data_IF_980163788609
#
_entry.id   IF_980163788609
#
_cell.length_a   1.000
_cell.length_b   1.000
_cell.length_c   1.000
_cell.angle_alpha   90.00
_cell.angle_beta   90.00
_cell.angle_gamma   90.00
#
_symmetry.space_group_name_H-M   'P 1'
#
loop_
_entity.id
_entity.type
_entity.pdbx_description
1 polymer ?
#
# COMPACT_ATOMS: atom_id res chain seq x y z
N UNK A 1 -21.69 -24.70 32.57
CA UNK A 1 -20.03 -24.80 31.88
C UNK A 1 -19.47 -24.95 33.23
N UNK A 2 -18.67 -26.29 33.51
CA UNK A 2 -17.62 -25.55 34.74
C UNK A 2 -16.81 -24.58 34.61
N UNK A 3 -16.53 -23.97 36.15
CA UNK A 3 -15.50 -22.56 35.63
C UNK A 3 -14.28 -23.34 34.90
N UNK A 4 -13.53 -24.31 34.69
CA UNK A 4 -12.41 -25.21 34.54
C UNK A 4 -12.90 -24.74 32.74
N UNK A 5 -13.62 -25.10 32.42
CA UNK A 5 -14.21 -25.44 31.06
C UNK A 5 -13.89 -24.08 30.21
N UNK A 6 -14.67 -23.14 31.01
CA UNK A 6 -14.35 -21.26 30.69
C UNK A 6 -13.11 -21.06 30.75
N UNK A 7 -11.98 -21.22 31.25
CA UNK A 7 -11.24 -21.09 30.90
C UNK A 7 -10.04 -21.60 30.15
N UNK A 8 -10.12 -22.79 30.24
CA UNK A 8 -9.62 -23.80 28.85
C UNK A 8 -10.24 -22.98 27.53
N UNK A 9 -11.33 -22.03 27.61
CA UNK A 9 -11.91 -21.72 26.23
C UNK A 9 -11.57 -20.85 25.95
N UNK A 10 -11.02 -19.90 27.01
CA UNK A 10 -10.53 -18.05 26.98
C UNK A 10 -8.82 -18.13 26.30
N UNK A 11 -8.70 -19.37 27.18
CA UNK A 11 -7.11 -19.11 26.84
C UNK A 11 -7.02 -19.93 25.35
N UNK A 12 -8.02 -20.59 24.92
CA UNK A 12 -8.12 -20.99 23.52
C UNK A 12 -8.21 -20.20 22.77
N UNK A 13 -9.42 -19.45 22.86
CA UNK A 13 -9.53 -17.90 21.99
C UNK A 13 -7.98 -17.40 22.24
N UNK A 14 -7.57 -16.99 23.24
CA UNK A 14 -6.37 -16.07 22.92
C UNK A 14 -5.19 -16.65 22.40
N UNK A 15 -5.04 -17.73 22.51
CA UNK A 15 -3.46 -18.33 21.30
C UNK A 15 -3.87 -18.43 19.90
N UNK A 16 -5.36 -18.48 19.54
CA UNK A 16 -5.91 -18.17 17.72
C UNK A 16 -5.27 -16.96 17.32
N UNK A 17 -5.28 -16.16 18.20
CA UNK A 17 -5.35 -14.64 17.22
C UNK A 17 -4.11 -14.29 17.29
N UNK A 18 -3.02 -15.05 16.67
CA UNK A 18 -2.04 -14.90 16.03
C UNK A 18 -1.84 -15.29 14.33
N UNK A 19 -3.02 -14.89 13.59
CA UNK A 19 -3.53 -14.79 12.28
C UNK A 19 -2.32 -13.80 11.49
N UNK A 20 -1.13 -13.92 11.75
CA UNK A 20 -0.27 -12.87 11.14
C UNK A 20 -0.66 -12.60 9.56
N UNK A 21 -1.13 -11.33 9.32
CA UNK A 21 -1.24 -10.47 8.21
C UNK A 21 0.14 -10.21 7.86
N UNK A 22 0.96 -11.36 6.80
CA UNK A 22 2.34 -10.64 6.63
C UNK A 22 2.54 -9.18 5.75
N UNK A 23 2.94 -7.89 6.82
CA UNK A 23 2.96 -7.13 6.09
C UNK A 23 3.53 -7.24 4.35
N UNK A 24 3.05 -6.66 3.89
CA UNK A 24 3.56 -6.90 2.43
C UNK A 24 4.50 -5.82 1.97
N UNK A 25 5.61 -5.67 2.30
CA UNK A 25 6.86 -4.55 2.33
C UNK A 25 6.80 -4.41 0.70
N UNK A 26 6.17 -2.67 0.81
CA UNK A 26 5.99 -2.13 -0.90
C UNK A 26 7.31 -1.70 -0.99
N UNK A 27 7.90 -3.18 -1.85
CA UNK A 27 9.46 -2.42 -2.54
C UNK A 27 9.50 -0.71 -2.88
N UNK A 28 9.95 -0.54 -2.25
CA UNK A 28 9.89 1.29 -2.44
C UNK A 28 10.66 1.46 -3.76
N UNK A 29 11.12 1.08 -4.21
CA UNK A 29 11.68 1.19 -5.41
C UNK A 29 9.86 0.67 -6.95
N UNK A 30 8.82 0.45 -6.22
CA UNK A 30 7.48 0.20 -7.35
C UNK A 30 7.50 1.41 -7.99
N UNK A 31 7.17 3.00 -7.64
CA UNK A 31 7.14 4.17 -8.04
C UNK A 31 8.29 5.21 -7.65
N UNK A 32 9.65 5.13 -8.94
CA UNK A 32 10.04 6.15 -9.31
C UNK A 32 9.59 7.93 -9.46
N UNK A 33 9.76 8.87 -8.11
CA UNK A 33 9.43 9.63 -8.31
C UNK A 33 10.43 10.20 -9.92
N UNK A 34 9.29 11.34 -10.47
CA UNK A 34 9.70 12.31 -11.23
C UNK A 34 9.69 13.65 -11.01
N UNK A 35 10.16 14.59 -11.93
CA UNK A 35 9.89 16.21 -11.83
C UNK A 35 9.38 16.36 -13.37
N UNK A 36 8.48 17.01 -13.59
CA UNK A 36 7.71 17.98 -15.08
C UNK A 36 6.94 18.63 -14.53
N UNK A 37 7.75 19.66 -15.36
CA UNK A 37 6.80 21.22 -14.79
C UNK A 37 5.13 20.99 -15.65
N UNK A 38 3.86 21.51 -14.22
CA UNK A 38 2.86 21.22 -14.80
C UNK A 38 2.22 19.74 -14.53
N UNK A 39 3.07 18.68 -14.16
CA UNK A 39 2.70 17.21 -14.09
C UNK A 39 2.86 16.82 -12.52
N UNK A 40 1.71 17.41 -11.69
CA UNK A 40 2.08 17.08 -10.32
C UNK A 40 2.06 15.29 -9.78
N UNK A 41 2.71 15.22 -8.75
CA UNK A 41 3.16 13.49 -8.06
C UNK A 41 3.42 12.70 -9.03
N UNK A 42 3.86 12.92 -9.95
CA UNK A 42 4.36 11.91 -11.43
C UNK A 42 5.38 10.83 -11.10
N UNK A 43 5.36 9.88 -10.69
CA UNK A 43 5.82 8.46 -10.69
C UNK A 43 5.95 7.64 -12.07
N UNK A 44 6.86 6.79 -12.31
CA UNK A 44 7.35 5.98 -13.21
C UNK A 44 7.16 4.53 -12.33
N UNK A 45 6.28 3.83 -13.09
CA UNK A 45 5.74 2.41 -12.43
C UNK A 45 6.56 1.41 -13.18
N UNK A 46 6.66 1.42 -14.92
CA UNK A 46 7.49 0.27 -14.79
C UNK A 46 7.79 1.16 -16.59
N UNK A 47 8.20 0.47 -17.76
CA UNK A 47 8.88 0.99 -18.75
C UNK A 47 8.19 2.12 -19.29
N UNK A 48 6.60 1.46 -19.33
CA UNK A 48 5.94 1.95 -20.23
C UNK A 48 4.26 2.49 -19.50
N UNK A 49 4.47 2.47 -17.93
CA UNK A 49 3.68 3.01 -17.38
C UNK A 49 3.71 4.02 -16.32
N UNK A 50 2.72 5.22 -16.63
CA UNK A 50 3.58 6.35 -15.56
C UNK A 50 2.21 6.77 -14.89
N UNK A 51 2.05 7.48 -13.15
CA UNK A 51 1.32 8.10 -12.99
C UNK A 51 1.59 9.16 -12.11
N UNK A 52 0.19 10.17 -12.71
CA UNK A 52 0.50 11.25 -11.79
C UNK A 52 -0.91 12.08 -11.58
N UNK A 53 -0.67 13.14 -10.15
CA UNK A 53 -2.05 14.08 -10.31
C UNK A 53 -2.30 14.34 -11.93
N UNK A 54 -3.35 15.11 -11.68
CA UNK A 54 -4.02 15.93 -13.19
C UNK A 54 -2.95 16.64 -13.60
N UNK A 55 -2.85 17.18 -14.75
CA UNK A 55 -1.69 17.87 -15.21
C UNK A 55 -2.53 19.16 -15.52
N UNK A 56 -1.68 20.18 -15.17
CA UNK A 56 -2.66 21.52 -15.98
C UNK A 56 -2.07 21.73 -17.25
N UNK A 57 -2.47 23.00 -18.01
CA UNK A 57 -2.31 22.77 -19.20
C UNK A 57 -0.87 22.85 -19.83
N UNK A 58 -0.03 23.59 -19.22
CA UNK A 58 1.78 23.36 -19.01
C UNK A 58 2.18 22.24 -19.45
N UNK A 59 1.82 21.21 -18.12
CA UNK A 59 1.73 20.00 -17.89
C UNK A 59 1.49 19.04 -18.76
N UNK A 60 0.26 19.19 -19.87
CA UNK A 60 -0.42 18.67 -20.93
C UNK A 60 0.75 18.91 -22.12
N UNK A 61 1.24 19.81 -22.00
CA UNK A 61 1.81 20.35 -23.49
C UNK A 61 3.26 19.56 -23.12
N UNK A 62 3.67 19.57 -22.24
CA UNK A 62 5.12 18.83 -21.58
C UNK A 62 4.85 17.01 -22.29
N UNK A 63 3.78 16.50 -22.04
CA UNK A 63 3.66 15.19 -21.79
C UNK A 63 3.32 14.95 -23.16
N UNK A 64 2.99 15.63 -24.12
CA UNK A 64 3.11 15.90 -26.12
C UNK A 64 4.35 15.02 -26.81
#
# INVERSE_FOLDING_TARGET
>A
MKPMQILILLVVMLLGASASAKEVIRNASWATPLNLEGVPNLHKISEDLYRSAQPNEVGMMNLE
#
